data_IF_246377704673
#
_entry.id   IF_246377704673
#
_cell.length_a   1.000
_cell.length_b   1.000
_cell.length_c   1.000
_cell.angle_alpha   90.00
_cell.angle_beta   90.00
_cell.angle_gamma   90.00
#
_symmetry.space_group_name_H-M   'P 1'
#
loop_
_entity.id
_entity.type
_entity.pdbx_description
1 polymer ?
#
# COMPACT_ATOMS: atom_id res chain seq x y z
N UNK A 1 9.68 -24.98 14.80
CA UNK A 1 9.15 -24.22 16.03
C UNK A 1 8.10 -23.54 14.78
N UNK A 2 6.99 -23.70 14.66
CA UNK A 2 5.87 -22.79 14.25
C UNK A 2 5.85 -21.37 15.04
N UNK A 3 5.94 -20.20 14.89
CA UNK A 3 6.09 -19.14 15.16
C UNK A 3 4.49 -18.67 15.94
N UNK A 4 4.47 -18.59 17.56
CA UNK A 4 2.70 -18.13 17.53
C UNK A 4 2.04 -17.31 16.51
N UNK A 5 0.99 -17.09 17.12
CA UNK A 5 -0.12 -16.59 16.08
C UNK A 5 0.21 -15.12 16.99
N UNK A 6 0.98 -14.56 16.07
CA UNK A 6 1.29 -13.21 16.67
C UNK A 6 0.15 -11.94 16.47
N UNK A 7 0.17 -11.32 17.63
CA UNK A 7 -0.91 -10.35 17.99
C UNK A 7 -1.77 -9.60 17.16
N UNK A 8 -2.80 -9.63 16.90
CA UNK A 8 -3.51 -9.14 15.85
C UNK A 8 -2.90 -7.93 14.99
N UNK A 9 -1.87 -7.43 14.81
CA UNK A 9 -1.80 -6.14 14.04
C UNK A 9 -2.50 -5.13 13.72
N UNK A 10 -3.35 -4.38 14.31
CA UNK A 10 -4.53 -3.95 13.92
C UNK A 10 -4.09 -2.18 14.25
N UNK A 11 -4.50 -1.42 13.61
CA UNK A 11 -4.45 -0.03 13.48
C UNK A 11 -5.33 0.86 13.09
N UNK A 12 -5.67 2.02 13.63
CA UNK A 12 -6.72 2.95 12.61
C UNK A 12 -5.86 3.44 11.20
N UNK A 13 -6.49 3.80 10.10
CA UNK A 13 -6.06 4.71 9.12
C UNK A 13 -6.61 5.83 9.70
N UNK A 14 -4.74 6.85 9.36
CA UNK A 14 -5.36 8.04 9.39
C UNK A 14 -6.15 8.71 8.36
N UNK A 15 -6.00 7.97 7.65
CA UNK A 15 -7.20 8.95 6.41
C UNK A 15 -8.85 8.82 6.72
N UNK A 16 -8.69 7.33 7.39
CA UNK A 16 -10.73 6.83 7.59
C UNK A 16 -11.09 6.84 8.57
N UNK A 17 -10.20 6.55 9.53
CA UNK A 17 -10.46 5.65 11.05
C UNK A 17 -10.94 4.49 10.95
N UNK A 18 -10.61 3.71 9.93
CA UNK A 18 -11.02 2.53 9.54
C UNK A 18 -10.08 1.12 9.88
N UNK A 19 -10.09 0.27 10.85
CA UNK A 19 -9.20 -1.16 10.94
C UNK A 19 -8.64 -1.25 10.26
N UNK A 20 -7.16 -1.30 9.73
CA UNK A 20 -6.11 -1.86 8.81
C UNK A 20 -5.48 -3.42 9.20
N UNK A 21 -5.45 -4.12 9.12
CA UNK A 21 -4.66 -5.49 9.76
C UNK A 21 -3.17 -5.64 8.89
N UNK A 22 -1.94 -5.50 9.72
CA UNK A 22 -0.96 -6.13 9.32
C UNK A 22 -0.69 -7.48 9.06
N UNK A 23 -0.04 -7.52 8.34
CA UNK A 23 -0.04 -9.29 8.17
C UNK A 23 0.90 -9.48 9.13
N UNK A 24 1.96 -9.13 9.55
CA UNK A 24 3.14 -9.37 10.38
C UNK A 24 3.69 -8.02 11.17
N UNK A 25 4.39 -8.18 12.34
CA UNK A 25 4.74 -7.21 12.71
C UNK A 25 6.08 -6.37 12.36
N UNK A 26 6.75 -7.31 11.59
CA UNK A 26 7.85 -6.44 10.82
C UNK A 26 7.29 -5.87 9.27
N UNK A 27 5.75 -6.26 9.01
CA UNK A 27 5.23 -5.20 7.90
C UNK A 27 5.43 -3.91 7.86
N UNK A 28 6.22 -3.84 7.06
CA UNK A 28 7.15 -1.98 6.63
C UNK A 28 5.38 -1.48 6.39
N UNK A 29 4.48 -2.18 5.44
CA UNK A 29 3.29 -1.34 4.65
C UNK A 29 2.49 -2.09 5.03
N UNK A 30 1.19 -1.44 4.60
CA UNK A 30 -0.25 -2.38 4.70
C UNK A 30 -1.18 -0.96 3.70
N UNK A 31 -2.59 -1.82 3.37
CA UNK A 31 -3.28 -0.87 2.28
C UNK A 31 -4.61 -0.90 3.13
N UNK A 32 -5.23 -0.29 3.85
CA UNK A 32 -6.64 0.38 3.72
C UNK A 32 -7.55 -0.19 3.09
N UNK A 33 -8.44 -1.49 3.14
CA UNK A 33 -9.52 -2.24 2.48
C UNK A 33 -10.57 -1.05 2.37
N UNK A 34 -10.67 0.22 3.25
CA UNK A 34 -11.71 0.94 2.97
C UNK A 34 -11.44 2.21 2.03
N UNK A 35 -10.47 2.66 2.43
CA UNK A 35 -10.02 3.93 1.06
C UNK A 35 -8.93 3.46 0.56
N UNK A 36 -8.33 3.01 0.13
CA UNK A 36 -6.94 2.02 -0.74
C UNK A 36 -6.09 3.25 0.00
N UNK A 37 -5.67 3.48 0.69
CA UNK A 37 -5.02 4.47 1.25
C UNK A 37 -3.70 3.59 1.51
N UNK A 38 -2.26 3.41 1.03
CA UNK A 38 -1.05 3.01 1.58
C UNK A 38 -0.30 3.59 2.86
N UNK A 39 -0.42 2.69 4.04
CA UNK A 39 0.00 2.79 5.08
C UNK A 39 1.53 2.45 5.61
N UNK A 40 2.58 3.55 5.72
CA UNK A 40 3.65 3.13 6.69
C UNK A 40 3.64 3.19 7.80
N UNK A 41 4.67 2.01 8.19
CA UNK A 41 4.94 2.14 9.73
C UNK A 41 6.44 2.96 9.77
N UNK A 42 6.70 3.98 10.46
CA UNK A 42 7.52 4.38 10.89
C UNK A 42 7.46 4.49 11.86
N UNK A 43 8.53 3.88 12.47
CA UNK A 43 8.87 2.93 14.10
C UNK A 43 7.52 2.49 15.10
N UNK A 44 6.84 3.44 15.75
CA UNK A 44 5.56 3.24 16.77
C UNK A 44 4.63 4.00 15.99
N UNK A 45 4.75 4.86 15.48
CA UNK A 45 4.22 5.84 14.46
C UNK A 45 3.50 5.45 13.16
N UNK A 46 1.98 5.31 12.64
CA UNK A 46 1.92 5.02 11.24
C UNK A 46 2.03 6.59 10.49
N UNK A 47 2.30 6.53 9.40
CA UNK A 47 2.47 7.77 8.50
C UNK A 47 1.83 7.15 7.54
N UNK A 48 0.88 8.12 6.65
CA UNK A 48 0.48 8.13 5.27
C UNK A 48 1.72 8.33 4.35
N UNK A 49 2.46 7.49 3.62
CA UNK A 49 3.21 8.08 2.62
C UNK A 49 2.69 8.06 1.46
N UNK A 50 1.72 7.66 0.62
CA UNK A 50 0.60 7.87 -0.23
C UNK A 50 -0.59 7.01 -0.61
N UNK A 51 -1.05 8.01 -1.84
CA UNK A 51 -2.19 7.26 -2.31
C UNK A 51 -1.54 6.83 -3.74
N UNK A 52 -1.49 5.55 -3.98
CA UNK A 52 -0.54 5.58 -5.24
C UNK A 52 -1.16 6.31 -6.49
N UNK A 53 -0.26 7.24 -6.39
CA UNK A 53 0.02 8.05 -7.94
C UNK A 53 -0.73 7.20 -9.13
N UNK A 54 -1.80 8.10 -9.45
CA UNK A 54 -2.22 7.82 -10.55
C UNK A 54 -1.66 7.42 -12.00
N UNK A 55 -1.72 6.60 -12.24
CA UNK A 55 -0.49 5.79 -14.20
C UNK A 55 -0.45 6.71 -14.97
N UNK A 56 -0.28 8.02 -15.00
CA UNK A 56 -0.56 8.76 -16.22
C UNK A 56 -0.10 7.78 -17.20
N UNK A 57 -1.04 8.12 -18.12
CA UNK A 57 -1.66 7.30 -19.58
C UNK A 57 0.10 7.65 -20.09
N UNK A 58 0.32 6.97 -20.26
CA UNK A 58 1.64 7.38 -21.64
C UNK A 58 1.43 7.21 -22.95
N UNK A 59 0.88 8.69 -23.26
CA UNK A 59 0.56 8.43 -24.49
C UNK A 59 1.42 8.89 -25.44
N UNK A 60 2.55 7.79 -26.04
CA UNK A 60 3.60 7.37 -26.59
C UNK A 60 2.73 7.28 -27.85
N UNK A 61 3.00 7.99 -29.02
CA UNK A 61 2.40 7.99 -30.27
C UNK A 61 2.65 6.58 -30.69
N UNK A 62 3.87 6.15 -30.41
CA UNK A 62 4.89 5.04 -30.84
C UNK A 62 4.22 3.58 -30.00
N UNK A 63 3.05 2.54 -30.70
CA UNK A 63 2.92 1.55 -29.89
C UNK A 63 4.09 0.23 -30.30
N UNK A 64 3.90 -0.64 -29.45
CA UNK A 64 4.77 -1.71 -29.53
C UNK A 64 4.87 -2.54 -30.49
N UNK A 65 5.32 -2.32 -31.49
CA UNK A 65 5.23 -3.06 -32.88
C UNK A 65 5.01 -1.76 -34.11
N UNK A 66 5.38 -0.97 -33.76
CA UNK A 66 4.76 0.12 -34.61
C UNK A 66 6.15 0.01 -35.88
N UNK A 67 6.15 0.31 -36.77
CA UNK A 67 7.37 0.13 -38.44
C UNK A 67 7.31 0.85 -39.27
N UNK A 68 8.04 1.64 -40.15
CA UNK A 68 7.66 2.87 -40.73
C UNK A 68 8.42 2.04 -42.35
N UNK A 69 7.53 2.37 -43.40
CA UNK A 69 8.38 2.04 -45.04
C UNK A 69 9.24 2.18 -45.52
#
# INVERSE_FOLDING_TARGET
>A
MATAPQRAWRAACPNCGAPVEFLSAASASAVCGFCRSTLVRDGESLRKIGTSAEVFDDFTPLAIGASGT
#
